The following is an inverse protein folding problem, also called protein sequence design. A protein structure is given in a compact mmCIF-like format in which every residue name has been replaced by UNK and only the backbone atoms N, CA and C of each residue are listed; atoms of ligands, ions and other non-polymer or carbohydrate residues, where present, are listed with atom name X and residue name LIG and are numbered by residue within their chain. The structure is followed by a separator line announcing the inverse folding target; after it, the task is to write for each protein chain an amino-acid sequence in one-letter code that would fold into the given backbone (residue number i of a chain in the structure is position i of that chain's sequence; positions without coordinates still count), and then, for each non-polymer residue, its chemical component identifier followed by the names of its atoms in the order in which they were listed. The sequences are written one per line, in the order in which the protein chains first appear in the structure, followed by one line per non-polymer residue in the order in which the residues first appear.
data_IF_956878515430
#
_entry.id   IF_956878515430
#
_cell.length_a   1.000
_cell.length_b   1.000
_cell.length_c   1.000
_cell.angle_alpha   90.00
_cell.angle_beta   90.00
_cell.angle_gamma   90.00
#
_symmetry.space_group_name_H-M   'P 1'
#
loop_
_entity.id
_entity.type
_entity.pdbx_description
1 polymer ?
#
# COMPACT_ATOMS: atom_id res chain seq x y z
N UNK A 1 -20.49 2.54 7.82
CA UNK A 1 -20.40 3.57 8.78
C UNK A 1 -20.48 3.44 10.27
N UNK A 2 -19.35 4.07 10.90
CA UNK A 2 -19.12 4.07 11.92
C UNK A 2 -20.40 4.67 13.17
N UNK A 3 -21.42 5.13 12.44
CA UNK A 3 -22.53 5.86 13.52
C UNK A 3 -21.84 7.20 14.02
N UNK A 4 -20.71 7.71 14.00
CA UNK A 4 -20.19 8.68 14.23
C UNK A 4 -20.39 9.66 12.70
N UNK A 5 -21.05 10.89 13.14
CA UNK A 5 -21.17 11.22 11.99
C UNK A 5 -20.36 12.03 11.37
N UNK A 6 -19.11 12.65 12.19
CA UNK A 6 -17.86 13.62 11.69
C UNK A 6 -16.50 12.45 11.32
N UNK A 7 -16.80 11.55 12.04
CA UNK A 7 -15.60 10.40 11.28
C UNK A 7 -16.03 10.14 10.33
N UNK A 8 -17.00 9.01 9.66
CA UNK A 8 -17.74 8.85 8.47
C UNK A 8 -17.63 9.89 7.19
N UNK A 9 -18.10 10.82 8.01
CA UNK A 9 -18.01 12.27 7.23
C UNK A 9 -16.15 12.44 6.51
N UNK A 10 -16.06 12.77 7.40
CA UNK A 10 -14.28 13.22 7.10
C UNK A 10 -13.56 11.85 6.45
N UNK A 11 -13.73 10.69 6.83
CA UNK A 11 -13.18 9.46 6.21
C UNK A 11 -13.77 9.50 4.51
N UNK A 12 -14.97 9.57 4.14
CA UNK A 12 -15.55 9.55 2.80
C UNK A 12 -14.53 11.08 2.34
N UNK A 13 -14.77 12.10 2.87
CA UNK A 13 -14.12 13.17 2.26
C UNK A 13 -12.42 12.96 1.71
N UNK A 14 -11.59 12.56 2.83
CA UNK A 14 -10.46 11.80 2.72
C UNK A 14 -10.48 11.10 1.19
N UNK A 15 -11.08 10.43 1.44
CA UNK A 15 -11.11 9.21 0.66
C UNK A 15 -11.34 9.32 -0.82
N UNK A 16 -11.98 10.30 -1.24
CA UNK A 16 -12.48 10.64 -2.57
C UNK A 16 -11.84 11.96 -3.16
N UNK A 17 -11.68 12.98 -1.81
CA UNK A 17 -9.91 14.11 -2.27
C UNK A 17 -8.88 13.08 -2.69
N UNK A 18 -8.21 12.03 -2.18
CA UNK A 18 -7.36 11.16 -2.66
C UNK A 18 -7.59 10.36 -3.95
N UNK A 19 -8.56 9.68 -4.29
CA UNK A 19 -9.26 9.08 -5.06
C UNK A 19 -9.06 10.81 -6.90
N UNK A 20 -9.52 11.92 -6.49
CA UNK A 20 -9.43 12.50 -7.23
C UNK A 20 -7.69 13.72 -7.55
N UNK A 21 -7.57 13.36 -6.29
CA UNK A 21 -5.96 14.32 -6.56
C UNK A 21 -5.34 12.95 -7.23
N UNK A 22 -4.95 11.80 -7.26
CA UNK A 22 -4.06 10.31 -7.58
C UNK A 22 -4.71 10.43 -8.99
N UNK A 23 -5.84 10.30 -9.57
CA UNK A 23 -6.59 10.46 -10.89
C UNK A 23 -6.03 11.04 -11.70
N UNK A 24 -5.86 12.48 -11.36
CA UNK A 24 -5.52 13.67 -11.67
C UNK A 24 -4.03 13.59 -12.04
N UNK A 25 -3.28 13.33 -10.87
CA UNK A 25 -1.91 13.44 -10.99
C UNK A 25 -1.70 12.13 -11.72
N UNK A 26 -1.81 10.88 -11.78
CA UNK A 26 -1.38 10.09 -12.67
C UNK A 26 -1.83 10.13 -13.99
N UNK A 27 -2.72 10.96 -14.85
CA UNK A 27 -2.79 11.23 -15.59
C UNK A 27 -2.20 12.38 -15.89
N UNK A 28 -1.88 13.42 -15.25
CA UNK A 28 -1.20 14.24 -15.42
C UNK A 28 0.44 13.96 -16.28
N UNK A 29 1.16 13.10 -15.21
CA UNK A 29 2.13 12.81 -15.43
C UNK A 29 2.22 11.52 -16.54
N UNK A 30 1.31 10.86 -17.42
CA UNK A 30 1.50 9.84 -18.05
C UNK A 30 1.26 10.73 -19.74
N UNK A 31 0.45 11.72 -19.43
CA UNK A 31 0.28 13.35 -20.10
C UNK A 31 0.87 13.63 -20.79
N UNK A 32 1.55 14.46 -19.70
CA UNK A 32 2.54 15.64 -20.04
C UNK A 32 3.77 15.46 -19.83
N UNK A 33 4.47 14.22 -19.93
CA UNK A 33 5.98 13.47 -20.07
C UNK A 33 6.47 13.87 -21.22
N UNK A 34 7.41 14.75 -21.64
CA UNK A 34 7.85 14.52 -22.58
C UNK A 34 8.96 13.98 -22.92
N UNK A 35 9.45 12.87 -22.35
CA UNK A 35 10.09 11.50 -22.53
C UNK A 35 9.48 10.41 -21.81
N UNK A 36 8.88 9.52 -22.69
CA UNK A 36 8.52 8.44 -22.03
C UNK A 36 9.39 7.63 -21.07
N UNK A 37 9.94 7.97 -20.48
CA UNK A 37 10.93 6.50 -19.81
C UNK A 37 10.07 6.14 -19.09
N UNK A 38 10.76 4.75 -19.01
CA UNK A 38 9.90 3.52 -17.91
C UNK A 38 9.48 3.83 -16.45
N UNK A 39 10.61 4.73 -15.73
CA UNK A 39 10.51 5.27 -14.23
C UNK A 39 8.78 5.91 -14.21
N UNK A 40 8.97 6.92 -15.25
CA UNK A 40 7.53 7.59 -15.91
C UNK A 40 6.04 6.82 -15.94
N UNK A 41 6.48 5.87 -16.67
CA UNK A 41 5.14 4.91 -16.71
C UNK A 41 4.87 4.20 -15.38
N UNK A 42 6.08 4.16 -14.50
CA UNK A 42 5.61 3.31 -13.40
C UNK A 42 5.42 4.26 -12.71
N UNK A 43 5.58 5.91 -12.28
CA UNK A 43 4.96 6.35 -11.07
C UNK A 43 3.63 7.07 -11.34
N UNK A 44 3.67 6.91 -12.64
CA UNK A 44 2.22 7.51 -13.29
C UNK A 44 0.73 6.09 -13.11
N UNK A 45 1.77 5.14 -13.15
CA UNK A 45 1.07 3.74 -13.10
C UNK A 45 0.61 3.19 -11.11
N UNK A 46 1.34 3.50 -11.16
CA UNK A 46 1.22 3.50 -9.22
C UNK A 46 0.44 4.30 -8.65
N UNK A 47 0.43 5.83 -9.63
CA UNK A 47 -0.77 6.78 -9.04
C UNK A 47 -2.54 6.53 -9.62
N UNK A 48 -2.54 5.98 -10.17
CA UNK A 48 -3.86 5.35 -10.54
C UNK A 48 -4.04 4.24 -10.41
N UNK A 49 -3.05 2.86 -9.66
CA UNK A 49 -3.52 1.98 -9.17
C UNK A 49 -4.03 2.76 -7.49
N UNK A 50 -3.61 3.46 -7.14
CA UNK A 50 -3.94 4.43 -5.85
C UNK A 50 -5.08 4.65 -5.76
N UNK A 51 -5.31 5.66 -7.06
CA UNK A 51 -7.01 5.50 -7.07
C UNK A 51 -7.92 4.79 -7.16
N UNK A 52 -7.05 3.67 -7.70
CA UNK A 52 -8.43 2.49 -7.53
C UNK A 52 -8.45 1.93 -6.53
N UNK A 53 -7.53 2.17 -5.31
CA UNK A 53 -7.74 1.91 -3.86
C UNK A 53 -8.56 2.80 -3.62
N UNK A 54 -8.37 4.26 -3.56
CA UNK A 54 -9.70 5.05 -2.84
C UNK A 54 -10.64 5.02 -3.26
N UNK A 55 -10.98 4.47 -4.59
CA UNK A 55 -12.24 4.72 -5.31
C UNK A 55 -13.49 3.13 -4.32
N UNK A 56 -12.69 2.11 -4.86
CA UNK A 56 -12.72 0.87 -3.86
C UNK A 56 -13.25 1.40 -2.05
N UNK A 57 -12.15 1.88 -1.29
CA UNK A 57 -12.31 2.45 -0.21
C UNK A 57 -13.78 3.32 0.22
N UNK A 58 -13.76 4.10 -0.95
CA UNK A 58 -15.21 5.39 -1.04
C UNK A 58 -16.16 4.44 -1.09
N UNK A 59 -16.38 3.34 -2.30
CA UNK A 59 -17.51 2.72 -2.07
C UNK A 59 -18.24 1.49 -0.68
N UNK A 60 -16.95 0.99 -0.60
CA UNK A 60 -16.98 0.59 0.81
C UNK A 60 -17.82 1.37 2.25
N UNK A 61 -17.06 2.47 2.31
CA UNK A 61 -17.56 3.88 2.99
C UNK A 61 -19.20 4.08 2.52
N UNK A 62 -19.46 4.26 1.50
CA UNK A 62 -20.83 3.96 0.95
C UNK A 62 -22.02 3.47 1.87
N UNK A 63 -21.19 2.69 1.32
CA UNK A 63 -22.40 0.99 1.23
C UNK A 63 -22.82 0.41 2.59
N UNK A 64 -21.75 0.62 3.45
CA UNK A 64 -21.52 0.31 4.70
C UNK A 64 -21.42 -1.19 4.83
N UNK A 65 -21.67 -1.22 6.43
CA UNK A 65 -21.85 -2.67 6.68
C UNK A 65 -22.70 -3.94 6.83
N UNK A 66 -23.46 -3.48 5.91
CA UNK A 66 -24.70 -4.32 5.49
C UNK A 66 -24.34 -5.62 4.76
N UNK A 67 -24.14 -6.76 5.20
CA UNK A 67 -23.90 -7.81 4.73
C UNK A 67 -24.56 -8.66 3.30
N UNK A 68 -25.00 -7.96 2.50
CA UNK A 68 -25.85 -8.50 1.65
C UNK A 68 -25.71 -8.73 0.06
N UNK A 69 -24.07 -7.61 -0.28
CA UNK A 69 -24.05 -7.49 -1.67
C UNK A 69 -23.24 -7.93 -2.07
N UNK A 70 -23.40 -8.92 -3.21
CA UNK A 70 -22.13 -9.55 -3.75
C UNK A 70 -21.07 -7.89 -4.75
N UNK A 71 -21.38 -7.07 -4.78
CA UNK A 71 -20.90 -5.46 -4.92
C UNK A 71 -19.87 -4.98 -4.38
N UNK A 72 -20.01 -5.29 -2.45
CA UNK A 72 -19.46 -5.43 -1.59
C UNK A 72 -17.96 -5.72 -1.68
N UNK A 73 -18.17 -7.57 -1.69
CA UNK A 73 -16.94 -8.17 -2.32
C UNK A 73 -16.44 -7.97 -3.39
N UNK A 74 -17.24 -7.27 -4.31
CA UNK A 74 -16.12 -7.24 -5.44
C UNK A 74 -15.37 -6.16 -5.36
N UNK A 75 -16.10 -4.87 -4.64
CA UNK A 75 -15.39 -4.00 -4.33
C UNK A 75 -13.93 -4.42 -3.35
N UNK A 76 -13.98 -5.52 -2.66
CA UNK A 76 -13.01 -5.48 -1.20
C UNK A 76 -12.40 -6.27 -2.39
N UNK A 77 -11.97 -7.41 -3.14
CA UNK A 77 -11.33 -7.90 -3.84
C UNK A 77 -10.82 -6.71 -4.35
N UNK A 78 -11.09 -5.98 -5.33
CA UNK A 78 -10.85 -4.98 -6.28
C UNK A 78 -9.48 -4.40 -5.43
N UNK A 79 -9.92 -3.83 -4.02
CA UNK A 79 -8.98 -2.67 -3.64
C UNK A 79 -7.96 -3.83 -2.79
N UNK A 80 -8.09 -5.14 -2.17
CA UNK A 80 -6.93 -5.82 -2.39
C UNK A 80 -5.70 -6.07 -3.06
N UNK A 81 -5.74 -5.74 -4.46
CA UNK A 81 -4.43 -5.55 -5.75
C UNK A 81 -3.46 -4.82 -5.59
N UNK A 82 -4.38 -3.34 -5.40
CA UNK A 82 -3.59 -2.50 -4.86
C UNK A 82 -2.92 -2.02 -3.59
N UNK A 83 -3.69 -2.49 -2.75
CA UNK A 83 -2.43 -3.10 -1.27
C UNK A 83 -1.74 -3.57 -1.35
N UNK A 84 -1.41 -4.97 -2.23
CA UNK A 84 -0.49 -5.31 -2.07
C UNK A 84 1.17 -5.09 -3.12
N UNK A 85 0.89 -4.30 -4.11
CA UNK A 85 1.08 -3.78 -5.32
C UNK A 85 1.87 -2.55 -4.95
N UNK A 86 0.91 -1.79 -4.22
CA UNK A 86 1.61 -0.29 -4.04
C UNK A 86 3.03 -0.21 -3.15
N UNK A 87 3.16 -0.83 -2.30
CA UNK A 87 4.72 -0.80 -1.51
C UNK A 87 5.87 -1.18 -1.98
N UNK A 88 5.35 -2.23 -3.04
CA UNK A 88 6.76 -2.11 -4.14
C UNK A 88 6.64 -1.47 -5.19
N UNK A 89 5.61 -0.95 -5.82
CA UNK A 89 5.76 -0.02 -6.38
C UNK A 89 6.01 1.17 -6.14
N UNK A 90 6.01 1.78 -4.89
CA UNK A 90 6.73 2.66 -4.28
C UNK A 90 8.34 2.67 -4.34
N UNK A 91 8.50 1.43 -4.04
CA UNK A 91 10.03 1.42 -3.48
C UNK A 91 11.15 1.26 -4.82
N UNK A 92 10.20 0.08 -5.98
CA UNK A 92 10.75 0.90 -7.77
C UNK A 92 10.43 2.18 -8.09
N UNK A 93 9.89 2.99 -7.70
CA UNK A 93 9.74 4.49 -8.03
C UNK A 93 11.24 5.10 -7.17
N UNK A 94 10.91 5.02 -5.91
CA UNK A 94 12.07 5.25 -5.99
C UNK A 94 13.58 4.85 -6.02
N UNK A 95 13.60 3.67 -6.13
CA UNK A 95 14.94 2.82 -7.22
C UNK A 95 15.43 3.59 -7.89
N UNK A 96 14.14 4.21 -9.00
CA UNK A 96 14.62 4.48 -10.34
C UNK A 96 14.73 6.22 -9.71
N UNK A 97 14.09 6.82 -9.20
CA UNK A 97 14.50 8.24 -8.39
C UNK A 97 16.05 8.31 -8.11
N UNK A 98 16.64 7.81 -7.25
CA UNK A 98 17.88 7.48 -6.74
C UNK A 98 18.88 7.17 -7.67
N UNK A 99 18.65 7.14 -9.35
CA UNK A 99 19.61 6.28 -9.91
C UNK A 99 20.33 5.27 -10.04
N UNK A 100 19.29 4.03 -9.66
CA UNK A 100 20.56 2.22 -9.18
C UNK A 100 19.90 1.76 -10.68
N UNK A 101 19.29 2.41 -11.42
CA UNK A 101 19.61 1.39 -12.59
C UNK A 101 20.91 1.96 -13.61
N UNK A 102 21.34 3.50 -13.53
CA UNK A 102 22.37 4.03 -13.72
C UNK A 102 23.80 3.45 -13.60
N UNK A 103 23.51 3.61 -12.24
CA UNK A 103 24.29 2.58 -11.37
C UNK A 103 24.85 1.42 -11.72
N UNK A 104 24.11 0.33 -11.99
CA UNK A 104 24.52 -1.24 -11.91
C UNK A 104 25.76 -1.50 -12.03
N UNK A 105 26.30 -1.14 -13.10
CA UNK A 105 28.06 -1.17 -13.51
C UNK A 105 28.83 -0.86 -12.10
N UNK A 106 28.86 0.00 -11.75
CA UNK A 106 29.73 0.75 -10.98
C UNK A 106 30.02 0.76 -9.42
N UNK A 107 28.67 0.78 -8.43
CA UNK A 107 29.15 1.00 -7.16
C UNK A 107 28.52 -0.55 -6.79
N UNK A 108 29.00 -0.95 -5.60
CA UNK A 108 29.01 -2.08 -4.77
C UNK A 108 27.78 -2.05 -3.93
N UNK A 109 27.50 -0.89 -3.30
CA UNK A 109 26.28 -0.38 -3.25
C UNK A 109 24.96 -0.89 -3.97
N UNK A 110 24.79 -0.71 -5.24
CA UNK A 110 24.14 -1.34 -6.48
C UNK A 110 24.19 -2.71 -6.19
N UNK A 111 24.94 -3.58 -6.05
CA UNK A 111 24.85 -4.78 -5.57
C UNK A 111 24.12 -5.44 -4.31
N UNK A 112 24.53 -4.69 -3.35
CA UNK A 112 23.57 -4.94 -1.79
C UNK A 112 22.20 -4.51 -2.47
N UNK A 113 22.02 -3.60 -2.89
CA UNK A 113 20.44 -3.33 -3.22
C UNK A 113 19.94 -4.45 -4.30
N UNK A 114 20.69 -4.94 -4.80
CA UNK A 114 19.96 -6.23 -5.95
C UNK A 114 19.63 -7.44 -5.09
N UNK A 115 20.46 -8.00 -4.10
CA UNK A 115 19.86 -8.80 -3.34
C UNK A 115 18.40 -8.40 -2.56
N UNK A 116 18.45 -7.25 -1.83
CA UNK A 116 17.25 -6.68 -1.36
C UNK A 116 16.05 -6.64 -2.51
N UNK A 117 16.28 -6.16 -3.47
CA UNK A 117 15.31 -6.61 -5.00
C UNK A 117 14.43 -7.19 -5.33
N UNK A 118 15.86 -8.47 -5.05
CA UNK A 118 14.65 -9.87 -5.51
C UNK A 118 14.28 -10.67 -4.23
N UNK A 119 14.55 -9.87 -2.93
CA UNK A 119 14.07 -10.47 -2.48
C UNK A 119 12.62 -9.61 -2.31
N UNK A 120 11.98 -8.96 -2.39
CA UNK A 120 11.14 -7.83 -1.89
C UNK A 120 9.77 -8.06 -3.31
N UNK A 121 11.03 -8.70 -4.87
CA UNK A 121 10.34 -8.95 -5.67
C UNK A 121 9.54 -10.13 -5.72
N UNK A 122 10.14 -11.17 -4.86
CA UNK A 122 10.20 -12.67 -4.65
C UNK A 122 8.59 -12.56 -3.78
N UNK A 123 9.21 -11.83 -2.34
CA UNK A 123 7.94 -11.84 -1.68
C UNK A 123 6.42 -11.06 -1.91
N UNK A 124 6.90 -10.14 -3.11
CA UNK A 124 5.70 -9.60 -3.69
C UNK A 124 4.80 -10.70 -4.82
N UNK A 125 5.62 -11.47 -5.47
CA UNK A 125 5.12 -12.50 -6.01
C UNK A 125 4.37 -13.41 -5.28
N UNK A 126 5.23 -13.71 -4.53
CA UNK A 126 4.25 -14.85 -3.51
C UNK A 126 3.19 -14.49 -2.60
N UNK A 127 3.42 -12.91 -2.56
CA UNK A 127 1.88 -12.77 -1.93
C UNK A 127 0.71 -12.63 -2.82
N UNK A 128 0.93 -11.66 -3.93
CA UNK A 128 -0.25 -12.11 -4.44
C UNK A 128 -0.27 -13.77 -5.25
N UNK A 129 0.59 -14.29 -5.77
CA UNK A 129 0.34 -15.81 -5.68
C UNK A 129 -0.63 -15.76 -5.11
N UNK A 130 0.06 -16.31 -3.23
CA UNK A 130 -1.00 -16.84 -2.44
C UNK A 130 -2.71 -16.00 -2.49
N UNK A 131 -2.79 -14.63 -2.86
CA UNK A 131 -4.23 -14.18 -2.66
C UNK A 131 -4.79 -15.08 -3.83
N UNK A 132 -4.20 -15.10 -4.85
CA UNK A 132 -4.66 -15.80 -6.17
C UNK A 132 -5.32 -17.26 -5.96
N UNK A 133 -4.25 -17.88 -5.44
CA UNK A 133 -4.16 -19.64 -5.75
C UNK A 133 -4.58 -20.41 -4.29
N UNK A 134 -4.01 -19.39 -3.21
CA UNK A 134 -4.59 -20.11 -1.66
C UNK A 134 -5.64 -20.06 -1.00
N UNK A 135 -6.56 -20.30 -1.31
CA UNK A 135 -7.93 -19.45 -1.12
C UNK A 135 -8.63 -18.42 -1.51
N UNK A 136 -9.48 -17.92 -2.40
CA UNK A 136 -9.75 -16.12 -2.33
C UNK A 136 -10.27 -15.68 -0.97
N UNK A 137 -9.72 -14.35 -0.97
CA UNK A 137 -9.78 -13.24 0.22
C UNK A 137 -10.84 -13.64 0.92
N UNK A 138 -11.11 -13.79 2.49
CA UNK A 138 -12.35 -13.93 2.88
C UNK A 138 -13.54 -13.01 2.53
N UNK A 139 -14.55 -13.32 2.27
CA UNK A 139 -15.64 -12.25 1.74
C UNK A 139 -15.41 -11.08 2.81
N UNK A 140 -16.44 -10.16 2.76
CA UNK A 140 -16.23 -8.66 3.50
C UNK A 140 -17.17 -9.05 4.90
N UNK A 141 -18.08 -9.94 4.61
CA UNK A 141 -18.91 -10.61 5.58
C UNK A 141 -18.15 -11.28 6.77
N UNK A 142 -17.21 -12.41 6.10
CA UNK A 142 -16.20 -13.53 6.47
C UNK A 142 -15.42 -12.77 7.87
N UNK A 143 -14.51 -11.36 7.00
CA UNK A 143 -14.00 -10.59 7.93
C UNK A 143 -14.49 -9.93 8.97
N UNK A 144 -16.00 -9.38 8.77
CA UNK A 144 -16.80 -8.84 9.76
C UNK A 144 -17.07 -9.62 10.73
N UNK A 145 -17.00 -10.98 10.22
CA UNK A 145 -17.81 -12.02 11.38
C UNK A 145 -16.33 -12.77 11.92
N UNK A 146 -15.05 -12.02 12.05
CA UNK A 146 -13.33 -12.66 11.95
C UNK A 146 -13.82 -13.91 11.38
N UNK A 147 -14.71 -14.80 11.01
CA UNK A 147 -14.08 -15.89 10.65
C UNK A 147 -13.28 -16.12 9.56
N UNK A 148 -11.98 -16.38 9.94
CA UNK A 148 -10.94 -16.48 9.12
C UNK A 148 -10.39 -18.00 9.21
N UNK A 149 -11.38 -18.99 9.05
CA UNK A 149 -11.07 -20.35 9.66
C UNK A 149 -10.26 -20.76 8.11
N UNK A 150 -10.67 -20.02 6.65
CA UNK A 150 -10.42 -20.41 5.58
C UNK A 150 -9.14 -20.22 5.37
N UNK A 151 -8.53 -19.17 5.80
CA UNK A 151 -7.31 -18.54 5.60
C UNK A 151 -6.08 -19.46 6.07
N UNK A 152 -4.60 -19.22 5.62
CA UNK A 152 -3.47 -20.13 5.59
C UNK A 152 -3.18 -19.56 6.79
N UNK A 153 -3.44 -20.27 7.74
CA UNK A 153 -2.69 -19.31 9.21
C UNK A 153 -1.00 -20.23 10.33
N UNK A 154 -0.18 -19.37 10.89
CA UNK A 154 0.42 -19.58 11.44
C UNK A 154 0.65 -19.26 12.75
N UNK A 155 0.47 -20.02 14.08
CA UNK A 155 0.11 -19.93 15.08
C UNK A 155 -1.23 -19.18 15.48
N UNK A 156 -1.81 -19.33 14.69
CA UNK A 156 -3.87 -18.84 14.47
C UNK A 156 -3.55 -17.18 13.76
N UNK A 157 -2.63 -17.11 13.46
CA UNK A 157 -2.20 -15.44 12.70
C UNK A 157 -2.21 -15.99 11.06
N UNK A 158 -3.13 -15.18 10.22
CA UNK A 158 -2.83 -15.12 8.94
C UNK A 158 -1.56 -15.11 8.18
N UNK A 159 -1.22 -15.76 7.65
CA UNK A 159 0.16 -15.39 6.76
C UNK A 159 0.38 -14.70 5.96
N UNK A 160 -0.82 -14.00 5.34
CA UNK A 160 -0.87 -13.08 4.04
C UNK A 160 -0.86 -11.71 5.10
N UNK A 161 -1.61 -11.55 6.38
CA UNK A 161 -1.07 -10.34 7.45
C UNK A 161 -0.06 -10.00 7.48
N UNK A 162 0.89 -11.47 8.02
CA UNK A 162 1.88 -11.28 8.30
C UNK A 162 3.36 -10.80 7.60
N UNK A 163 2.73 -11.34 6.22
CA UNK A 163 3.48 -11.28 4.64
C UNK A 163 3.36 -9.87 4.12
N UNK A 164 2.19 -9.51 4.50
CA UNK A 164 2.16 -7.49 4.12
C UNK A 164 2.33 -6.95 4.70
N UNK A 165 2.45 -6.98 5.84
CA UNK A 165 3.06 -5.99 7.28
C UNK A 165 4.63 -5.75 7.00
N UNK A 166 4.97 -7.10 6.71
CA UNK A 166 6.56 -7.36 6.54
C UNK A 166 7.34 -6.92 4.91
N UNK A 167 6.31 -7.14 4.00
CA UNK A 167 6.43 -6.31 2.28
C UNK A 167 6.54 -4.73 2.63
N UNK A 168 5.61 -4.21 3.45
CA UNK A 168 5.49 -2.53 3.39
C UNK A 168 6.66 -2.14 3.90
N UNK A 169 7.13 -3.04 5.24
CA UNK A 169 8.31 -2.16 6.48
C UNK A 169 9.28 -2.28 5.89
N UNK A 170 9.42 -3.52 4.60
CA UNK A 170 10.51 -3.22 4.27
C UNK A 170 10.70 -2.52 3.08
N UNK A 171 10.08 -2.79 1.86
CA UNK A 171 9.62 -1.80 0.85
C UNK A 171 10.08 -0.60 1.29
N UNK A 172 9.28 0.24 2.58
CA UNK A 172 9.75 1.57 2.78
C UNK A 172 10.78 1.72 3.43
N UNK A 173 11.65 1.06 4.26
CA UNK A 173 12.98 1.04 5.01
C UNK A 173 14.05 1.07 4.06
N UNK A 174 14.08 0.23 2.55
CA UNK A 174 14.61 0.35 1.57
C UNK A 174 14.49 1.51 0.78
N UNK A 175 12.98 2.03 0.54
CA UNK A 175 12.93 3.16 -0.20
C UNK A 175 13.84 4.41 0.53
N UNK A 176 13.46 4.90 2.22
CA UNK A 176 14.42 5.16 2.99
C UNK A 176 15.82 5.75 2.77
N UNK A 177 16.64 4.47 2.53
CA UNK A 177 17.36 4.02 2.77
C UNK A 177 17.81 4.16 1.48
N UNK A 178 17.64 4.02 -0.16
CA UNK A 178 17.41 4.73 -1.23
C UNK A 178 17.85 6.18 -1.39
N UNK A 179 17.12 6.84 -1.19
CA UNK A 179 16.65 8.06 -0.75
C UNK A 179 17.88 9.44 -0.03
N UNK A 180 17.85 8.41 0.91
CA UNK A 180 18.80 8.89 1.80
C UNK A 180 20.96 8.31 1.03
N UNK A 181 20.61 7.87 0.04
CA UNK A 181 21.96 7.72 -0.44
C UNK A 181 21.81 7.55 -2.06
N UNK A 182 20.97 8.75 -2.70
CA UNK A 182 20.78 8.67 -3.94
C UNK A 182 22.15 8.86 -4.83
N UNK A 183 22.05 8.71 -6.07
CA UNK A 183 23.47 8.77 -6.36
C UNK A 183 23.33 10.01 -7.47
N UNK A 184 24.69 10.64 -7.78
CA UNK A 184 24.16 11.82 -8.90
C UNK A 184 23.86 11.45 -10.50
N UNK A 185 22.30 12.75 -10.30
CA UNK A 185 22.31 12.37 -11.95
C UNK A 185 22.87 12.98 -12.99
N UNK A 186 23.19 12.33 -13.84
CA UNK A 186 22.95 12.99 -15.33
C UNK A 186 22.12 14.10 -15.74
N UNK A 187 21.17 14.10 -15.68
CA UNK A 187 20.76 15.03 -16.37
C UNK A 187 20.75 16.31 -15.98
N UNK A 188 20.33 17.43 -16.82
CA UNK A 188 20.66 18.79 -16.52
C UNK A 188 19.28 19.31 -15.55
N UNK A 189 19.65 20.27 -14.74
CA UNK A 189 18.72 20.32 -13.78
C UNK A 189 18.30 19.18 -13.12
N UNK A 190 18.59 17.87 -12.99
CA UNK A 190 18.29 16.72 -12.81
C UNK A 190 18.26 16.95 -10.87
N UNK A 191 19.88 17.42 -10.03
CA UNK A 191 20.14 17.73 -9.12
C UNK A 191 19.38 18.31 -8.57
N UNK A 192 18.98 19.83 -9.17
CA UNK A 192 17.96 20.79 -8.00
C UNK A 192 16.28 20.19 -7.99
N UNK A 193 16.07 19.10 -8.60
CA UNK A 193 14.99 18.67 -8.84
C UNK A 193 14.69 17.50 -8.06
N UNK A 194 15.73 17.08 -7.90
CA UNK A 194 15.89 15.77 -6.52
C UNK A 194 16.31 16.78 -5.39
N UNK A 195 17.05 17.33 -5.01
CA UNK A 195 17.27 18.11 -4.07
C UNK A 195 16.28 19.10 -3.22
N UNK A 196 14.91 19.82 -4.48
CA UNK A 196 13.81 20.21 -3.92
C UNK A 196 12.52 18.70 -3.69
N UNK A 197 12.83 17.85 -3.87
CA UNK A 197 11.52 16.54 -4.06
C UNK A 197 11.98 15.88 -2.86
N UNK A 198 13.44 15.56 -2.63
CA UNK A 198 13.94 14.96 -1.53
C UNK A 198 13.61 14.53 -0.36
N UNK A 199 13.45 16.05 0.24
CA UNK A 199 12.28 16.10 1.93
C UNK A 199 11.13 16.21 2.01
N UNK A 200 11.02 16.05 0.80
CA UNK A 200 9.23 15.80 0.67
C UNK A 200 9.09 14.19 0.39
N UNK A 201 10.27 12.88 -0.13
CA UNK A 201 10.02 11.63 -0.40
C UNK A 201 10.28 11.28 0.92
N UNK A 202 11.42 11.68 1.44
CA UNK A 202 11.44 11.39 3.22
C UNK A 202 10.38 11.30 3.84
N UNK A 203 9.94 12.50 3.97
CA UNK A 203 9.17 12.94 4.88
C UNK A 203 7.83 11.79 4.61
N UNK A 204 7.67 11.88 3.44
CA UNK A 204 6.12 11.00 3.20
C UNK A 204 6.40 9.52 3.15
N UNK A 205 8.06 8.68 2.93
CA UNK A 205 8.63 7.22 3.42
C UNK A 205 8.19 7.20 5.01
N UNK A 206 8.66 8.06 6.03
CA UNK A 206 9.08 8.44 7.10
C UNK A 206 7.35 8.41 7.47
N UNK A 207 6.14 9.08 7.47
CA UNK A 207 4.98 9.48 7.60
C UNK A 207 4.15 7.68 6.96
N UNK A 208 4.38 6.99 5.98
CA UNK A 208 4.14 5.52 5.70
C UNK A 208 4.58 4.53 6.77
N UNK A 209 5.70 5.13 7.22
CA UNK A 209 6.45 3.82 7.93
C UNK A 209 5.95 4.24 9.37
N UNK A 210 5.22 5.13 9.67
CA UNK A 210 4.27 5.67 11.28
C UNK A 210 3.11 4.63 10.91
N UNK A 211 2.58 5.24 9.77
CA UNK A 211 1.14 4.47 9.49
C UNK A 211 1.22 3.19 9.45
N UNK A 212 1.95 3.05 8.79
CA UNK A 212 2.34 1.03 8.70
C UNK A 212 2.63 0.59 10.42
N UNK A 213 3.35 1.26 10.99
CA UNK A 213 3.32 0.95 12.17
C UNK A 213 1.95 0.71 12.91
N UNK A 214 1.43 1.71 13.20
CA UNK A 214 0.13 1.75 12.94
C UNK A 214 -0.91 1.38 13.09
N UNK A 215 -1.35 0.80 11.96
CA UNK A 215 -2.22 0.01 11.19
C UNK A 215 -1.54 -1.75 11.66
N UNK A 216 -0.12 -2.21 11.94
CA UNK A 216 0.06 -3.03 12.36
C UNK A 216 -0.49 -3.10 13.86
N UNK A 217 0.07 -2.30 14.49
CA UNK A 217 -0.39 -1.71 16.40
C UNK A 217 -2.04 -2.55 16.19
N UNK A 218 -2.50 -1.97 15.22
CA UNK A 218 -4.03 -1.75 15.76
C UNK A 218 -4.80 -3.45 15.21
N UNK A 219 -4.41 -3.55 14.24
CA UNK A 219 -4.34 -5.31 13.14
C UNK A 219 -4.42 -6.36 14.37
N UNK A 220 -3.16 -6.26 15.14
CA UNK A 220 -2.52 -7.08 16.45
C UNK A 220 -3.61 -7.00 17.53
N UNK A 221 -3.68 -5.40 18.27
CA UNK A 221 -4.97 -5.10 18.69
C UNK A 221 -6.24 -5.70 18.91
N UNK A 222 -6.66 -5.86 17.23
CA UNK A 222 -7.95 -6.06 17.07
C UNK A 222 -7.58 -7.77 17.37
N UNK A 223 -6.71 -8.71 16.82
CA UNK A 223 -6.98 -10.06 16.61
C UNK A 223 -7.03 -10.88 18.19
N UNK A 224 -6.15 -10.14 19.20
CA UNK A 224 -6.07 -10.38 20.37
C UNK A 224 -7.50 -9.88 20.82
N UNK A 225 -7.98 -9.00 20.81
CA UNK A 225 -9.29 -8.78 21.17
C UNK A 225 -10.66 -9.47 21.16
N UNK A 226 -10.40 -10.10 20.10
CA UNK A 226 -11.17 -11.18 19.66
C UNK A 226 -11.18 -12.23 19.86
N UNK A 227 -9.86 -12.74 20.16
CA UNK A 227 -9.97 -14.19 20.96
C UNK A 227 -10.33 -13.78 22.48
N UNK A 228 -9.85 -12.90 22.30
CA UNK A 228 -10.51 -12.88 24.25
C UNK A 228 -11.77 -12.70 24.47
N UNK A 229 -12.41 -12.46 23.45
CA UNK A 229 -14.18 -12.33 23.29
C UNK A 229 -14.88 -10.67 24.35
N UNK A 230 -13.51 -9.84 24.83
CA UNK A 230 -13.33 -8.74 25.45
C UNK A 230 -14.06 -7.40 24.70
N UNK A 231 -13.64 -7.34 23.22
CA UNK A 231 -14.33 -6.57 22.40
C UNK A 231 -15.25 -6.17 21.99
N UNK A 232 -16.26 -4.98 21.90
CA UNK A 232 -17.11 -4.91 21.43
C UNK A 232 -17.21 -4.92 19.76
N UNK A 233 -18.26 -5.75 19.05
CA UNK A 233 -17.80 -5.98 17.60
C UNK A 233 -18.09 -4.51 17.09
N UNK A 234 -18.80 -3.77 17.44
CA UNK A 234 -19.00 -2.63 17.16
C UNK A 234 -17.57 -1.60 16.85
N UNK A 235 -16.50 -1.65 17.93
CA UNK A 235 -15.16 -1.53 17.83
C UNK A 235 -14.26 -1.49 17.26
N UNK A 236 -14.63 -3.23 16.58
CA UNK A 236 -13.82 -4.06 15.50
C UNK A 236 -14.58 -3.83 14.44
N UNK A 237 -15.33 -3.52 13.66
CA UNK A 237 -16.20 -3.15 12.59
C UNK A 237 -15.98 -1.56 12.20
N UNK A 238 -15.91 -0.79 13.50
CA UNK A 238 -15.40 0.37 12.84
C UNK A 238 -13.57 0.70 13.08
N UNK A 239 -12.78 0.05 13.05
CA UNK A 239 -11.74 -0.43 12.97
C UNK A 239 -11.26 -0.89 11.36
N UNK A 240 -11.76 -2.11 10.99
CA UNK A 240 -11.63 -2.73 10.16
C UNK A 240 -12.41 -1.82 8.82
N UNK A 241 -13.44 -0.86 9.09
CA UNK A 241 -14.31 -0.36 8.23
C UNK A 241 -13.42 0.99 7.67
N UNK A 242 -12.39 1.38 8.53
CA UNK A 242 -11.09 2.63 8.42
C UNK A 242 -9.67 2.41 7.88
N UNK A 243 -9.60 0.99 7.65
CA UNK A 243 -8.34 0.28 7.25
C UNK A 243 -8.23 0.26 5.75
#
# INVERSE_FOLDING_TARGET
MSGIFWLDAAGLAVSLHNTILLLWLGLTVLVNADKRTWGIWLAGLSLLLASIFFVSHTVILTLGLEPLQADLDFWWRLGWIPVLVLPFGWYLVVLWYSGYWETLQAAPRAQRQRGWFILTALLNVVLIAALVFAHPLPSFGEVLNLDLSATLEIGGIPILLVGYAADIFLCVVLSLNALLHAAPTSRMMGQLARARARPWLIGAAMLLLVIGVLVSAVMAWALVSARNATGSIALMTAIVAWL
#
